data_IF_558403346397
#
_entry.id   IF_558403346397
#
_cell.length_a   1.000
_cell.length_b   1.000
_cell.length_c   1.000
_cell.angle_alpha   90.00
_cell.angle_beta   90.00
_cell.angle_gamma   90.00
#
_symmetry.space_group_name_H-M   'P 1'
#
loop_
_entity.id
_entity.type
_entity.pdbx_description
1 polymer ?
#
# COMPACT_ATOMS: atom_id res chain seq x y z
N UNK A 1 11.04 -16.42 -10.45
CA UNK A 1 9.69 -16.08 -10.66
C UNK A 1 9.08 -15.94 -12.25
N UNK A 2 10.04 -16.27 -13.00
CA UNK A 2 10.07 -15.86 -14.45
C UNK A 2 8.84 -16.75 -15.11
N UNK A 3 9.30 -18.41 -15.02
CA UNK A 3 8.71 -19.43 -14.86
C UNK A 3 6.51 -19.46 -14.36
N UNK A 4 6.65 -18.72 -13.30
CA UNK A 4 5.16 -18.31 -12.83
C UNK A 4 4.75 -17.57 -13.65
N UNK A 5 5.18 -16.79 -14.30
CA UNK A 5 4.47 -15.60 -15.18
C UNK A 5 4.22 -16.36 -16.54
N UNK A 6 5.26 -16.68 -17.09
CA UNK A 6 5.24 -17.44 -18.06
C UNK A 6 4.53 -18.13 -18.19
N UNK A 7 3.95 -19.40 -16.85
CA UNK A 7 2.56 -20.27 -16.98
C UNK A 7 0.87 -19.46 -16.85
N UNK A 8 1.10 -18.21 -16.17
CA UNK A 8 -0.06 -17.61 -15.67
C UNK A 8 -0.30 -16.61 -17.24
N UNK A 9 0.74 -16.24 -18.19
CA UNK A 9 0.27 -15.92 -19.40
C UNK A 9 -0.08 -17.19 -20.79
N UNK A 10 0.45 -18.63 -20.27
CA UNK A 10 0.43 -19.31 -21.59
C UNK A 10 -1.71 -19.28 -21.88
N UNK A 11 -2.32 -18.86 -20.95
CA UNK A 11 -3.45 -19.19 -21.53
C UNK A 11 -4.48 -18.77 -20.14
N UNK A 12 -5.74 -18.85 -20.85
CA UNK A 12 -6.83 -18.80 -19.65
C UNK A 12 -7.03 -19.63 -18.97
N UNK A 13 -6.94 -20.79 -18.94
CA UNK A 13 -7.07 -21.62 -18.27
C UNK A 13 -5.82 -21.88 -17.13
N UNK A 14 -4.45 -21.61 -16.98
CA UNK A 14 -3.99 -21.17 -16.71
C UNK A 14 -3.26 -20.32 -15.23
N UNK A 15 -4.00 -19.13 -16.04
CA UNK A 15 -4.45 -17.43 -15.43
C UNK A 15 -5.41 -18.43 -14.49
N UNK A 16 -7.04 -18.45 -14.55
CA UNK A 16 -7.92 -18.81 -13.81
C UNK A 16 -7.17 -20.04 -12.41
N UNK A 17 -6.54 -21.00 -13.05
CA UNK A 17 -6.27 -21.46 -12.09
C UNK A 17 -5.20 -21.38 -10.89
N UNK A 18 -4.24 -20.18 -10.71
CA UNK A 18 -3.40 -19.37 -10.36
C UNK A 18 -4.35 -18.49 -9.83
N UNK A 19 -5.42 -17.86 -10.24
CA UNK A 19 -5.85 -16.47 -9.69
C UNK A 19 -7.19 -17.31 -8.87
N UNK A 20 -8.03 -18.49 -9.00
CA UNK A 20 -8.74 -19.12 -8.41
C UNK A 20 -8.44 -19.62 -7.22
N UNK A 21 -7.48 -20.71 -7.87
CA UNK A 21 -6.43 -21.69 -6.65
C UNK A 21 -5.90 -20.75 -5.08
N UNK A 22 -5.34 -19.89 -5.83
CA UNK A 22 -4.60 -18.92 -4.78
C UNK A 22 -5.61 -17.99 -3.98
N UNK A 23 -6.43 -17.82 -4.83
CA UNK A 23 -7.73 -16.98 -4.08
C UNK A 23 -9.04 -17.80 -2.79
N UNK A 24 -8.64 -19.58 -3.00
CA UNK A 24 -9.05 -20.54 -2.48
C UNK A 24 -8.47 -20.70 -0.76
N UNK A 25 -7.25 -20.54 -1.11
CA UNK A 25 -6.11 -21.06 -0.41
C UNK A 25 -6.04 -20.01 0.59
N UNK A 26 -6.07 -19.86 1.96
CA UNK A 26 -5.59 -18.76 3.47
C UNK A 26 -4.44 -17.96 2.62
N UNK A 27 -4.41 -17.67 3.13
CA UNK A 27 -2.70 -16.51 2.88
C UNK A 27 -1.92 -16.39 1.14
N UNK A 28 -2.99 -16.85 0.81
CA UNK A 28 -1.93 -16.70 -1.04
C UNK A 28 -3.38 -16.02 -1.75
N UNK A 29 -3.94 -15.79 -1.55
CA UNK A 29 -5.18 -14.40 -2.08
C UNK A 29 -4.05 -13.30 -3.21
N UNK A 30 -3.55 -12.91 -2.25
CA UNK A 30 -2.70 -11.65 -3.09
C UNK A 30 -1.97 -12.37 -4.06
N UNK A 31 -1.11 -13.55 -4.20
CA UNK A 31 -0.41 -14.15 -5.49
C UNK A 31 -1.46 -14.32 -6.66
N UNK A 32 -2.29 -14.73 -6.40
CA UNK A 32 -4.08 -14.52 -7.33
C UNK A 32 -4.63 -13.42 -7.41
N UNK A 33 -4.27 -12.63 -6.66
CA UNK A 33 -4.85 -11.16 -7.24
C UNK A 33 -3.58 -10.41 -8.14
N UNK A 34 -2.14 -11.35 -7.89
CA UNK A 34 -1.33 -10.54 -8.70
C UNK A 34 -0.92 -11.23 -10.09
N UNK A 35 -1.44 -12.64 -9.88
CA UNK A 35 -1.72 -13.01 -11.39
C UNK A 35 -3.15 -11.95 -11.98
N UNK A 36 -3.81 -11.70 -11.41
CA UNK A 36 -5.15 -11.20 -11.92
C UNK A 36 -4.59 -10.00 -12.55
N UNK A 37 -3.83 -8.61 -12.13
CA UNK A 37 -3.48 -8.10 -12.24
C UNK A 37 -2.27 -8.21 -13.43
N UNK A 38 -1.55 -8.99 -13.54
CA UNK A 38 -0.59 -9.06 -15.13
C UNK A 38 -1.33 -9.61 -15.99
N UNK A 39 -2.46 -10.51 -16.21
CA UNK A 39 -3.45 -10.48 -17.25
C UNK A 39 -4.18 -9.30 -17.44
N UNK A 40 -4.43 -8.36 -16.86
CA UNK A 40 -5.06 -7.20 -16.63
C UNK A 40 -4.31 -6.26 -17.33
N UNK A 41 -3.36 -5.83 -16.97
CA UNK A 41 -2.23 -5.37 -17.44
C UNK A 41 -1.61 -5.74 -19.06
N UNK A 42 -1.49 -7.02 -19.29
CA UNK A 42 -1.25 -7.33 -20.73
C UNK A 42 -2.07 -7.52 -21.17
N UNK A 43 -3.00 -7.85 -21.18
CA UNK A 43 -4.49 -8.21 -22.29
C UNK A 43 -5.55 -7.08 -21.53
N UNK A 44 -5.94 -6.51 -21.42
CA UNK A 44 -6.62 -5.63 -20.94
C UNK A 44 -7.81 -6.60 -20.38
N UNK A 45 -9.03 -5.59 -19.60
CA UNK A 45 -10.19 -5.81 -19.00
C UNK A 45 -11.35 -6.94 -20.01
N UNK A 46 -11.36 -6.48 -20.90
CA UNK A 46 -12.29 -7.94 -21.88
C UNK A 46 -11.44 -9.33 -21.52
N UNK A 47 -10.10 -9.65 -21.67
CA UNK A 47 -9.21 -10.59 -21.73
C UNK A 47 -9.34 -11.13 -20.52
N UNK A 48 -9.00 -9.96 -19.28
CA UNK A 48 -9.03 -10.49 -17.85
C UNK A 48 -10.57 -10.75 -16.81
N UNK A 49 -11.43 -10.22 -17.75
CA UNK A 49 -12.61 -10.77 -17.17
C UNK A 49 -13.25 -12.04 -16.41
N UNK A 50 -13.11 -12.55 -17.76
CA UNK A 50 -13.53 -14.25 -17.15
C UNK A 50 -12.37 -14.88 -16.12
N UNK A 51 -11.48 -14.59 -16.33
CA UNK A 51 -10.46 -14.74 -15.04
C UNK A 51 -10.43 -14.35 -14.16
N UNK A 52 -11.02 -12.79 -13.75
CA UNK A 52 -11.73 -12.54 -12.57
C UNK A 52 -12.19 -13.22 -11.98
N UNK A 53 -13.39 -13.40 -12.78
CA UNK A 53 -15.54 -13.45 -12.36
C UNK A 53 -14.98 -15.06 -11.68
N UNK A 54 -13.96 -15.62 -12.47
CA UNK A 54 -13.88 -17.64 -11.46
C UNK A 54 -12.86 -17.66 -10.38
N UNK A 55 -12.02 -15.79 -10.30
CA UNK A 55 -11.62 -15.96 -9.07
C UNK A 55 -11.97 -15.13 -8.29
N UNK A 56 -13.30 -14.87 -8.53
CA UNK A 56 -14.31 -14.23 -7.29
C UNK A 56 -14.94 -14.85 -6.71
N UNK A 57 -15.18 -16.32 -7.80
CA UNK A 57 -15.93 -17.23 -6.87
C UNK A 57 -15.71 -17.61 -5.60
N UNK A 58 -14.22 -17.98 -5.70
CA UNK A 58 -13.65 -18.65 -3.75
C UNK A 58 -13.88 -17.44 -3.09
N UNK A 59 -13.47 -16.13 -3.50
CA UNK A 59 -13.45 -14.61 -2.72
C UNK A 59 -14.91 -15.24 -2.25
N UNK A 60 -15.99 -15.01 -3.13
CA UNK A 60 -17.15 -15.04 -2.40
C UNK A 60 -17.86 -16.12 -1.36
N UNK A 61 -17.26 -17.14 -1.49
CA UNK A 61 -17.23 -18.03 -0.06
C UNK A 61 -16.73 -17.86 0.58
N UNK A 62 -15.63 -17.49 0.64
CA UNK A 62 -15.09 -16.76 2.01
C UNK A 62 -15.86 -15.57 2.85
N UNK A 63 -16.64 -14.93 1.93
CA UNK A 63 -17.65 -13.67 2.55
C UNK A 63 -18.50 -14.39 2.91
N UNK A 64 -19.21 -15.04 2.29
CA UNK A 64 -20.74 -15.53 2.52
C UNK A 64 -20.71 -16.96 3.40
N UNK A 65 -19.99 -17.77 3.75
CA UNK A 65 -19.72 -18.69 4.41
C UNK A 65 -18.64 -18.45 5.62
N UNK A 66 -17.49 -17.40 5.42
CA UNK A 66 -17.08 -17.31 6.44
C UNK A 66 -16.79 -15.71 7.28
N UNK A 67 -17.96 -14.83 6.94
CA UNK A 67 -17.75 -13.93 6.99
C UNK A 67 -16.46 -12.47 6.77
N UNK A 68 -15.39 -13.17 6.06
CA UNK A 68 -14.45 -13.10 5.34
C UNK A 68 -14.05 -12.14 4.34
N UNK A 69 -14.34 -10.77 4.06
CA UNK A 69 -14.42 -10.33 2.78
C UNK A 69 -12.93 -9.77 1.94
N UNK A 70 -12.09 -9.95 2.90
CA UNK A 70 -10.19 -10.03 2.92
C UNK A 70 -9.90 -10.01 1.20
N UNK A 71 -10.32 -11.72 1.04
CA UNK A 71 -10.18 -12.15 -0.57
C UNK A 71 -10.37 -11.13 -1.59
N UNK A 72 -11.90 -10.72 -1.34
CA UNK A 72 -12.71 -10.24 -2.58
C UNK A 72 -12.19 -8.75 -2.30
N UNK A 73 -12.09 -7.79 -1.29
CA UNK A 73 -11.45 -6.66 -1.73
C UNK A 73 -10.10 -6.58 -2.26
N UNK A 74 -9.40 -8.17 -2.06
CA UNK A 74 -7.17 -7.16 -1.99
C UNK A 74 -7.82 -7.79 -3.95
N UNK A 75 -8.55 -8.84 -4.21
CA UNK A 75 -8.72 -9.18 -6.00
C UNK A 75 -9.32 -7.98 -6.44
N UNK A 76 -10.42 -7.37 -5.65
CA UNK A 76 -10.73 -6.17 -6.94
C UNK A 76 -10.17 -4.89 -6.86
N UNK A 77 -9.69 -4.55 -5.63
CA UNK A 77 -8.88 -3.34 -5.58
C UNK A 77 -7.77 -3.32 -6.07
N UNK A 78 -7.39 -4.28 -6.28
CA UNK A 78 -5.68 -4.95 -7.05
C UNK A 78 -5.83 -4.87 -8.49
N UNK A 79 -7.07 -4.91 -8.92
CA UNK A 79 -7.20 -5.05 -10.32
C UNK A 79 -7.88 -3.53 -10.69
N UNK A 80 -8.98 -3.00 -9.75
CA UNK A 80 -8.66 -1.58 -9.68
C UNK A 80 -8.20 -0.39 -10.03
N UNK A 81 -6.79 -0.74 -9.31
CA UNK A 81 -5.44 -0.12 -9.21
C UNK A 81 -4.95 -0.36 -10.59
N UNK A 82 -4.45 -1.87 -11.09
CA UNK A 82 -4.08 -2.35 -12.23
C UNK A 82 -4.47 -1.43 -13.60
N UNK A 83 -6.37 -1.13 -13.66
CA UNK A 83 -6.78 -0.83 -14.61
C UNK A 83 -6.77 0.99 -14.61
N UNK A 84 -6.63 1.58 -13.08
CA UNK A 84 -5.85 3.27 -13.37
C UNK A 84 -4.65 3.01 -13.74
N UNK A 85 -3.57 1.70 -13.05
CA UNK A 85 -2.19 2.01 -13.70
C UNK A 85 -2.07 2.11 -15.38
N UNK A 86 -3.12 0.95 -15.88
CA UNK A 86 -3.19 1.04 -17.51
C UNK A 86 -3.67 1.87 -18.08
N UNK A 87 -4.65 2.51 -17.36
CA UNK A 87 -5.26 4.10 -18.14
C UNK A 87 -4.48 5.39 -17.79
N UNK A 88 -3.66 5.38 -17.12
CA UNK A 88 -3.25 6.99 -16.60
C UNK A 88 -1.16 6.57 -17.19
N UNK A 89 -0.93 5.57 -16.85
CA UNK A 89 0.84 5.30 -16.99
C UNK A 89 1.32 5.49 -15.82
N UNK A 90 0.64 6.28 -14.73
CA UNK A 90 0.78 7.21 -13.66
C UNK A 90 1.08 6.22 -12.35
N UNK A 91 2.00 5.86 -11.78
CA UNK A 91 2.17 5.12 -10.44
C UNK A 91 1.50 6.27 -9.10
N UNK A 92 1.51 8.04 -9.54
CA UNK A 92 1.49 8.66 -8.07
C UNK A 92 -0.62 8.70 -8.51
N UNK A 93 -0.81 8.81 -9.45
CA UNK A 93 -2.20 8.82 -9.53
C UNK A 93 -2.89 7.52 -8.90
N UNK A 94 -2.19 6.08 -9.32
CA UNK A 94 -2.66 4.83 -8.73
C UNK A 94 -2.45 4.67 -7.44
N UNK A 95 -1.22 5.02 -7.01
CA UNK A 95 -0.83 5.86 -5.14
C UNK A 95 -2.28 6.38 -4.74
N UNK A 96 -2.41 7.64 -5.49
CA UNK A 96 -3.63 8.71 -5.14
C UNK A 96 -4.69 8.06 -4.35
N UNK A 97 -5.50 6.75 -6.53
CA UNK A 97 -6.72 6.11 -6.16
C UNK A 97 -6.78 5.07 -4.53
N UNK A 98 -5.50 4.15 -4.40
CA UNK A 98 -5.69 3.39 -3.54
C UNK A 98 -6.30 3.92 -2.28
N UNK A 99 -5.79 5.71 -1.74
CA UNK A 99 -6.57 6.19 -0.53
C UNK A 99 -7.90 5.67 -0.67
N UNK A 100 -8.74 5.83 -1.95
CA UNK A 100 -10.04 5.92 -1.86
C UNK A 100 -10.42 4.20 -1.66
N UNK A 101 -9.79 3.29 -2.40
CA UNK A 101 -9.86 2.00 -2.22
C UNK A 101 -9.56 1.69 -0.34
N UNK A 102 -8.63 2.18 0.16
CA UNK A 102 -8.63 2.35 1.58
C UNK A 102 -9.87 2.69 2.45
N UNK A 103 -10.60 3.77 1.69
CA UNK A 103 -11.69 4.22 2.62
C UNK A 103 -13.07 2.74 2.17
N UNK A 104 -13.14 2.54 1.06
CA UNK A 104 -14.04 1.66 0.92
C UNK A 104 -14.34 -0.08 1.97
N UNK A 105 -12.85 -0.39 1.83
CA UNK A 105 -12.06 -1.39 2.88
C UNK A 105 -12.86 -1.28 3.88
N UNK A 106 -12.38 0.40 4.84
CA UNK A 106 -12.63 0.67 5.77
C UNK A 106 -13.96 0.59 6.37
N UNK A 107 -14.80 0.89 5.21
CA UNK A 107 -16.33 0.79 5.57
C UNK A 107 -16.91 -0.55 5.38
N UNK A 108 -16.27 -1.26 4.41
CA UNK A 108 -16.68 -3.12 4.15
C UNK A 108 -16.14 -3.93 5.70
N UNK A 109 -14.98 -3.74 6.06
CA UNK A 109 -14.33 -4.13 6.61
C UNK A 109 -14.51 -3.58 8.56
N UNK A 110 -15.08 -2.24 8.74
CA UNK A 110 -15.85 -2.24 9.85
C UNK A 110 -17.15 -2.48 9.91
N UNK A 111 -18.29 -2.87 9.03
CA UNK A 111 -19.17 -3.89 8.88
C UNK A 111 -18.77 -5.39 8.95
N UNK A 112 -18.02 -5.36 8.43
CA UNK A 112 -17.90 -7.11 8.73
C UNK A 112 -17.26 -7.65 10.12
N UNK A 113 -15.88 -7.17 10.46
CA UNK A 113 -15.74 -7.22 11.87
C UNK A 113 -16.07 -6.41 12.61
N UNK A 114 -17.01 -5.36 13.01
CA UNK A 114 -17.29 -4.59 13.98
C UNK A 114 -16.89 -5.18 15.21
N UNK A 115 -17.97 -6.66 16.07
CA UNK A 115 -17.71 -6.67 16.86
C UNK A 115 -16.01 -6.93 17.09
N UNK A 116 -15.58 -7.76 16.40
CA UNK A 116 -14.05 -8.00 16.78
C UNK A 116 -13.25 -6.67 16.65
N UNK A 117 -13.22 -5.89 16.54
CA UNK A 117 -13.04 -4.33 16.11
C UNK A 117 -12.82 -3.76 18.07
N UNK A 118 -14.19 -3.70 18.50
CA UNK A 118 -14.82 -3.28 19.33
C UNK A 118 -14.13 -4.27 20.71
N UNK A 119 -13.80 -5.20 20.65
CA UNK A 119 -13.65 -5.98 21.64
C UNK A 119 -11.81 -5.99 21.94
N UNK A 120 -11.60 -5.67 20.67
CA UNK A 120 -9.88 -5.48 20.82
C UNK A 120 -9.58 -3.72 20.79
N UNK A 121 -10.46 -3.27 20.64
CA UNK A 121 -10.79 -1.36 20.84
C UNK A 121 -10.64 -1.53 22.96
N UNK A 122 -11.59 -2.05 23.55
CA UNK A 122 -11.86 -2.24 24.36
C UNK A 122 -10.41 -2.68 25.46
N UNK A 123 -9.85 -4.03 24.96
CA UNK A 123 -8.30 -4.93 25.61
C UNK A 123 -7.59 -3.84 25.63
N UNK A 124 -7.09 -2.62 24.42
CA UNK A 124 -6.37 -1.55 24.08
C UNK A 124 -6.37 -0.67 25.37
N UNK A 125 -8.06 -0.11 25.41
CA UNK A 125 -8.25 0.77 26.47
C UNK A 125 -7.91 0.44 28.05
N UNK A 126 -7.71 -1.08 28.37
CA UNK A 126 -7.60 -1.37 29.36
C UNK A 126 -6.08 -1.16 29.75
N UNK A 127 -5.33 -1.39 28.20
CA UNK A 127 -3.71 -1.51 28.83
C UNK A 127 -3.28 0.01 28.50
N UNK A 128 -4.07 0.87 28.26
CA UNK A 128 -3.22 2.49 28.03
C UNK A 128 -2.92 2.82 29.43
N UNK A 129 -3.61 2.52 30.78
CA UNK A 129 -2.36 3.48 31.90
C UNK A 129 -1.47 2.76 31.68
N UNK A 130 -1.26 1.58 31.49
CA UNK A 130 0.24 0.71 31.71
C UNK A 130 1.27 0.73 30.68
N UNK A 131 0.63 1.37 29.62
CA UNK A 131 1.28 2.09 27.88
C UNK A 131 1.80 3.35 28.58
N UNK A 132 1.24 4.28 29.08
CA UNK A 132 1.54 5.60 29.07
C UNK A 132 2.15 6.48 30.52
N UNK A 133 1.77 5.16 31.68
CA UNK A 133 2.03 5.35 32.90
C UNK A 133 1.68 6.64 33.45
N UNK A 134 2.41 7.05 33.27
CA UNK A 134 2.85 8.93 34.39
C UNK A 134 1.62 10.10 33.68
N UNK A 135 2.37 9.94 31.79
CA UNK A 135 1.75 10.84 31.35
C UNK A 135 0.10 10.00 31.24
N UNK A 136 -0.59 9.19 31.60
CA UNK A 136 -1.78 8.81 31.77
C UNK A 136 -2.47 9.41 33.06
N UNK A 137 -1.62 9.92 33.92
CA UNK A 137 -2.04 10.27 35.17
C UNK A 137 -2.65 11.93 34.74
N UNK A 138 -1.78 12.29 34.05
CA UNK A 138 -1.57 13.64 33.78
C UNK A 138 -3.05 14.26 33.00
N UNK A 139 -3.39 13.32 32.09
CA UNK A 139 -4.31 13.41 31.22
C UNK A 139 -5.81 14.01 32.16
N UNK A 140 -6.70 14.48 31.97
CA UNK A 140 -8.09 14.90 32.09
C UNK A 140 -8.70 14.13 31.80
N UNK A 141 -10.10 13.87 32.35
CA UNK A 141 -11.00 12.86 31.93
C UNK A 141 -11.25 12.93 30.52
N UNK A 142 -11.78 13.96 30.61
CA UNK A 142 -12.29 14.06 28.78
C UNK A 142 -10.84 13.59 28.05
N UNK A 143 -9.94 13.63 28.09
CA UNK A 143 -8.62 13.59 26.96
C UNK A 143 -8.51 12.00 27.17
N UNK A 144 -8.47 11.22 28.21
CA UNK A 144 -8.74 9.80 28.13
C UNK A 144 -9.69 9.28 27.43
N UNK A 145 -11.38 9.89 27.77
CA UNK A 145 -12.44 9.73 27.05
C UNK A 145 -12.05 9.60 25.03
N UNK A 146 -11.05 11.16 24.91
CA UNK A 146 -11.24 11.42 23.73
C UNK A 146 -9.96 10.28 23.49
N UNK A 147 -9.00 10.11 23.47
CA UNK A 147 -8.38 8.84 23.19
C UNK A 147 -8.69 7.50 22.99
N UNK A 148 -9.45 7.07 23.99
CA UNK A 148 -10.07 5.94 24.15
C UNK A 148 -11.23 5.78 22.88
N UNK A 149 -11.88 7.06 22.51
CA UNK A 149 -12.55 7.09 21.54
C UNK A 149 -11.77 6.91 19.89
N UNK A 150 -10.49 7.13 19.43
CA UNK A 150 -9.89 7.03 18.38
C UNK A 150 -9.34 5.54 18.29
N UNK A 151 -9.54 4.75 19.29
CA UNK A 151 -8.80 3.16 18.75
C UNK A 151 -9.70 2.52 17.91
N UNK A 152 -10.53 2.64 18.21
CA UNK A 152 -11.34 1.94 17.53
C UNK A 152 -11.33 2.24 15.19
N UNK A 153 -11.51 3.44 16.00
CA UNK A 153 -11.75 4.21 13.49
C UNK A 153 -9.67 3.85 13.42
N UNK A 154 -9.28 3.81 14.50
CA UNK A 154 -7.72 3.80 14.09
C UNK A 154 -7.16 1.99 13.62
N UNK A 155 -7.99 1.23 13.93
CA UNK A 155 -7.63 -0.15 14.57
C UNK A 155 -8.34 -0.28 12.93
N UNK A 156 -9.85 0.08 12.91
CA UNK A 156 -10.35 -0.41 11.32
C UNK A 156 -9.65 0.28 10.24
N UNK A 157 -8.81 1.54 10.35
CA UNK A 157 -8.18 2.24 9.25
C UNK A 157 -6.65 1.67 9.31
N UNK A 158 -6.04 1.04 10.30
CA UNK A 158 -5.13 0.09 10.34
C UNK A 158 -5.27 -1.14 9.43
N UNK A 159 -6.33 -2.38 9.77
CA UNK A 159 -6.88 -3.11 8.87
C UNK A 159 -6.81 -2.74 7.53
N UNK A 160 -7.49 -1.75 6.85
CA UNK A 160 -8.02 -1.01 5.73
C UNK A 160 -6.46 -0.60 5.45
N UNK A 161 -5.76 -0.28 5.47
CA UNK A 161 -4.32 0.09 5.29
C UNK A 161 -3.74 -1.27 4.96
N UNK A 162 -4.21 -2.43 5.48
CA UNK A 162 -3.10 -3.54 5.20
C UNK A 162 -3.51 -4.04 4.07
N UNK A 163 -4.76 -4.05 4.04
CA UNK A 163 -5.31 -4.34 2.95
C UNK A 163 -4.42 -3.70 1.16
N UNK A 164 -5.02 -2.38 2.14
CA UNK A 164 -4.16 -1.65 0.54
C UNK A 164 -3.04 -1.58 0.48
N UNK A 165 -2.51 -1.98 1.13
CA UNK A 165 -0.70 -2.02 1.19
C UNK A 165 -0.84 -3.24 0.25
N UNK A 166 -1.61 -4.80 1.04
CA UNK A 166 -1.30 -5.67 -0.09
C UNK A 166 -1.97 -6.28 -1.61
N UNK A 167 -3.05 -5.02 -2.26
CA UNK A 167 -3.82 -4.69 -2.53
C UNK A 167 -2.18 -3.67 -3.90
N UNK A 168 -2.07 -3.20 -3.03
CA UNK A 168 -0.84 -2.12 -4.32
C UNK A 168 0.27 -3.01 -4.22
N UNK A 169 1.04 -4.14 -3.69
CA UNK A 169 2.09 -4.96 -3.31
C UNK A 169 1.80 -6.29 -4.75
N UNK A 170 0.12 -6.74 -4.66
CA UNK A 170 -0.11 -7.49 -5.57
C UNK A 170 -0.38 -6.98 -7.11
N UNK A 171 -0.46 -5.53 -7.58
CA UNK A 171 -0.37 -4.86 -8.17
C UNK A 171 1.20 -4.50 -8.55
N UNK A 172 2.15 -4.41 -7.72
CA UNK A 172 3.37 -4.14 -7.90
C UNK A 172 4.45 -5.78 -8.34
N UNK A 173 3.65 -6.71 -7.54
CA UNK A 173 4.45 -8.01 -8.60
C UNK A 173 3.55 -8.75 -9.86
N UNK A 174 2.22 -8.07 -9.64
CA UNK A 174 1.64 -8.02 -11.82
C UNK A 174 2.77 -7.11 -12.60
N UNK A 175 2.91 -6.19 -12.10
CA UNK A 175 3.43 -4.92 -13.07
C UNK A 175 5.00 -5.51 -13.16
N UNK A 176 5.40 -6.17 -12.25
CA UNK A 176 6.78 -6.45 -12.13
C UNK A 176 6.94 -7.88 -13.16
N UNK A 177 6.23 -9.06 -12.62
CA UNK A 177 5.97 -9.68 -13.84
C UNK A 177 5.65 -9.41 -15.17
N UNK A 178 4.89 -8.66 -15.30
CA UNK A 178 4.71 -7.86 -16.79
C UNK A 178 5.90 -7.37 -17.56
N UNK A 179 6.27 -6.47 -16.53
CA UNK A 179 7.98 -5.89 -16.81
C UNK A 179 9.13 -7.34 -17.38
N UNK A 180 9.09 -8.09 -16.22
CA UNK A 180 10.28 -9.42 -16.59
C UNK A 180 10.24 -9.96 -17.90
N UNK A 181 8.55 -10.12 -18.48
CA UNK A 181 7.94 -10.63 -19.58
C UNK A 181 8.32 -10.07 -21.03
N UNK A 182 7.80 -8.89 -20.57
CA UNK A 182 7.74 -7.60 -21.70
C UNK A 182 8.31 -6.26 -21.95
N UNK A 183 8.99 -5.93 -20.93
CA UNK A 183 10.31 -4.98 -20.38
C UNK A 183 10.67 -4.91 -19.86
N UNK A 184 12.09 -5.81 -19.51
CA UNK A 184 12.95 -6.33 -18.32
C UNK A 184 13.79 -4.77 -17.67
N UNK A 185 13.20 -4.78 -16.55
CA UNK A 185 13.93 -3.56 -15.90
C UNK A 185 12.91 -2.66 -15.93
N UNK A 186 12.17 -2.19 -16.55
CA UNK A 186 11.03 -1.31 -16.68
C UNK A 186 10.61 -0.68 -15.33
N UNK A 187 9.53 -2.26 -14.61
CA UNK A 187 9.28 -1.64 -13.50
C UNK A 187 10.14 -0.78 -12.49
N UNK A 188 11.21 -1.33 -12.70
CA UNK A 188 12.47 -0.82 -11.74
C UNK A 188 12.41 0.80 -11.50
N UNK A 189 12.33 1.25 -13.09
CA UNK A 189 12.75 2.63 -13.76
C UNK A 189 11.58 3.12 -13.03
N UNK A 190 10.20 2.50 -13.65
CA UNK A 190 9.13 3.60 -13.04
C UNK A 190 8.96 3.31 -11.38
N UNK A 191 9.17 2.59 -10.30
CA UNK A 191 9.20 2.74 -9.29
C UNK A 191 9.96 3.72 -8.53
N UNK A 192 11.17 3.45 -8.96
CA UNK A 192 12.06 4.92 -8.34
C UNK A 192 12.08 5.93 -9.55
N UNK A 193 11.02 6.35 -10.02
CA UNK A 193 10.27 7.69 -10.46
C UNK A 193 8.91 8.27 -9.86
N UNK A 194 8.25 7.33 -8.85
CA UNK A 194 7.85 7.76 -7.92
C UNK A 194 8.21 8.95 -7.01
N UNK A 195 7.19 10.23 -7.65
CA UNK A 195 7.38 11.48 -6.62
C UNK A 195 5.72 11.44 -6.34
N UNK A 196 5.32 11.84 -5.43
CA UNK A 196 4.14 12.74 -5.21
C UNK A 196 4.79 14.28 -4.59
N UNK A 197 3.85 14.97 -5.62
CA UNK A 197 3.97 16.52 -5.59
C UNK A 197 4.05 16.60 -4.10
N UNK A 198 4.14 18.37 -4.19
CA UNK A 198 3.55 18.69 -2.91
C UNK A 198 2.18 18.83 -2.47
N UNK A 199 1.39 19.39 -3.20
CA UNK A 199 -0.03 19.73 -3.05
C UNK A 199 -0.89 18.31 -2.45
N UNK A 200 -0.68 17.44 -3.06
CA UNK A 200 -1.68 15.95 -3.00
C UNK A 200 -0.65 15.69 -1.39
N UNK A 201 0.50 15.49 -1.48
CA UNK A 201 1.81 14.87 -0.32
C UNK A 201 1.10 15.98 1.24
N UNK A 202 1.05 17.16 1.20
CA UNK A 202 0.33 17.94 2.32
C UNK A 202 -1.33 17.68 2.61
N UNK A 203 -1.80 17.31 1.47
CA UNK A 203 -3.30 16.83 1.43
C UNK A 203 -3.37 15.73 2.43
N UNK A 204 -2.49 14.69 1.87
CA UNK A 204 -2.73 13.14 2.76
C UNK A 204 -2.25 13.39 4.58
N UNK A 205 -1.25 14.26 4.86
CA UNK A 205 -0.33 14.55 5.91
C UNK A 205 -1.85 15.71 6.88
N UNK A 206 -2.05 16.30 6.17
CA UNK A 206 -3.22 16.93 6.57
C UNK A 206 -4.95 16.13 7.26
N UNK A 207 -4.93 15.10 6.33
CA UNK A 207 -5.85 14.28 6.46
C UNK A 207 -5.49 13.53 7.71
N UNK A 208 -3.82 12.98 7.84
CA UNK A 208 -3.38 12.14 8.92
C UNK A 208 -3.52 13.19 10.52
N UNK A 209 -3.03 14.17 10.47
CA UNK A 209 -2.74 15.16 11.46
C UNK A 209 -3.99 15.61 12.03
N UNK A 210 -4.70 16.63 10.88
CA UNK A 210 -5.49 17.54 11.12
C UNK A 210 -7.38 16.81 11.14
N UNK A 211 -7.34 15.63 10.39
CA UNK A 211 -8.71 14.88 10.17
C UNK A 211 -9.15 14.71 11.35
N UNK A 212 -8.17 13.52 12.71
CA UNK A 212 -9.07 13.38 14.36
C UNK A 212 -9.80 14.87 14.86
N UNK A 213 -9.68 15.65 14.67
CA UNK A 213 -9.82 17.27 15.01
C UNK A 213 -11.61 17.66 14.70
N UNK A 214 -11.95 16.81 13.61
CA UNK A 214 -12.98 16.91 12.60
C UNK A 214 -14.27 15.67 13.15
N UNK A 215 -13.87 14.98 14.38
CA UNK A 215 -14.75 13.76 14.76
C UNK A 215 -13.83 12.60 15.12
N UNK A 216 -13.99 11.49 16.01
CA UNK A 216 -13.24 10.40 16.30
C UNK A 216 -12.94 9.17 15.04
N UNK A 217 -13.63 9.30 14.21
CA UNK A 217 -13.79 8.52 13.42
C UNK A 217 -12.85 9.16 11.97
N UNK A 218 -12.42 9.73 11.90
CA UNK A 218 -11.42 10.73 10.95
C UNK A 218 -9.83 10.09 11.28
N UNK A 219 -9.91 9.94 12.50
CA UNK A 219 -8.59 8.73 13.12
C UNK A 219 -8.17 7.56 12.03
N UNK A 220 -9.60 6.95 11.29
CA UNK A 220 -9.19 5.90 10.46
C UNK A 220 -8.24 6.41 9.29
N UNK A 221 -8.42 7.68 8.70
CA UNK A 221 -7.46 8.48 7.62
C UNK A 221 -6.03 8.17 8.01
N UNK A 222 -5.45 8.57 8.92
CA UNK A 222 -3.98 8.33 9.51
C UNK A 222 -3.52 6.94 8.56
N UNK A 223 -3.48 5.97 8.59
CA UNK A 223 -3.21 4.62 8.56
C UNK A 223 -3.44 4.63 6.53
N UNK A 224 -4.41 5.17 6.62
CA UNK A 224 -4.68 4.55 4.95
C UNK A 224 -4.46 6.12 3.92
N UNK A 225 -3.81 7.27 4.63
CA UNK A 225 -3.46 8.29 3.82
C UNK A 225 -1.66 8.13 3.95
N UNK A 226 -0.86 7.04 4.81
CA UNK A 226 0.31 7.09 4.87
C UNK A 226 0.58 6.13 3.82
N UNK A 227 -0.50 5.16 3.33
CA UNK A 227 0.21 4.19 2.48
C UNK A 227 0.85 4.93 1.03
N UNK A 228 0.30 5.92 0.09
CA UNK A 228 0.77 6.59 -0.76
C UNK A 228 2.22 7.07 -0.18
N UNK A 229 2.31 7.61 0.36
CA UNK A 229 3.83 8.49 1.43
C UNK A 229 4.61 7.48 1.45
N UNK A 230 3.88 6.44 2.41
CA UNK A 230 5.02 4.88 2.64
C UNK A 230 6.11 4.93 1.58
N UNK A 231 5.26 4.34 0.29
CA UNK A 231 5.54 3.65 -1.02
C UNK A 231 6.48 4.84 -1.99
N UNK A 232 5.90 6.01 -1.51
CA UNK A 232 6.74 7.15 -2.57
C UNK A 232 8.29 7.35 -1.50
N UNK A 233 8.20 7.32 -0.39
CA UNK A 233 9.63 7.29 0.29
C UNK A 233 10.42 5.98 0.21
N UNK A 234 9.86 4.79 0.19
CA UNK A 234 10.60 3.62 -0.48
C UNK A 234 11.18 3.83 -2.00
N UNK A 235 10.18 4.68 -2.97
CA UNK A 235 10.76 4.43 -4.01
C UNK A 235 11.94 5.78 -4.52
N UNK A 236 11.98 6.73 -3.16
CA UNK A 236 12.84 7.62 -3.16
C UNK A 236 14.53 6.85 -2.31
N UNK A 237 14.18 6.34 -1.75
CA UNK A 237 15.54 5.42 -1.40
C UNK A 237 15.94 4.81 -2.12
N UNK A 238 15.16 3.74 -3.24
CA UNK A 238 15.53 3.04 -4.59
C UNK A 238 16.09 3.96 -5.42
N UNK A 239 15.85 5.20 -5.56
CA UNK A 239 15.26 6.02 -6.81
C UNK A 239 17.55 6.52 -6.28
N UNK A 240 17.66 7.25 -5.17
CA UNK A 240 19.02 7.82 -4.35
C UNK A 240 20.12 6.11 -4.41
N UNK A 241 19.87 4.98 -4.29
CA UNK A 241 20.52 3.63 -4.05
C UNK A 241 20.91 3.27 -5.60
N UNK A 242 19.90 3.40 -6.24
CA UNK A 242 20.31 3.53 -8.08
C UNK A 242 21.21 4.70 -8.43
N UNK A 243 20.98 5.72 -8.35
CA UNK A 243 21.74 6.90 -8.77
C UNK A 243 22.68 7.05 -8.47
N UNK A 244 23.07 6.72 -7.21
CA UNK A 244 24.43 7.39 -6.44
C UNK A 244 25.24 5.69 -6.46
N UNK A 245 24.91 4.48 -7.61
CA UNK A 245 25.71 3.23 -7.63
C UNK A 245 25.95 2.68 -6.26
N UNK A 246 25.11 3.04 -5.06
CA UNK A 246 25.13 2.49 -3.82
C UNK A 246 25.03 0.77 -4.04
N UNK A 247 25.89 0.05 -3.29
CA UNK A 247 25.83 -1.70 -2.63
C UNK A 247 23.99 -1.82 -2.52
N UNK A 248 23.72 -2.98 -3.17
CA UNK A 248 22.01 -3.56 -3.27
C UNK A 248 22.62 -3.87 -1.38
N UNK A 249 23.45 -4.04 -0.59
CA UNK A 249 23.11 -3.82 0.77
C UNK A 249 22.50 -2.89 1.47
N UNK A 250 22.24 -1.96 1.04
CA UNK A 250 21.62 -0.36 1.75
C UNK A 250 20.13 -0.62 1.79
N UNK A 251 19.72 -1.61 0.27
CA UNK A 251 18.16 -1.74 0.50
C UNK A 251 18.11 -3.05 1.32
N UNK A 252 19.06 -4.28 1.66
CA UNK A 252 18.87 -5.25 2.46
C UNK A 252 19.07 -4.52 4.18
N UNK A 253 19.49 -3.51 4.19
CA UNK A 253 19.51 -2.86 5.68
C UNK A 253 18.38 -1.99 5.70
N UNK A 254 17.75 -1.59 4.65
CA UNK A 254 16.41 -0.46 5.01
C UNK A 254 15.16 -1.89 5.07
N UNK A 255 14.84 -2.93 4.35
CA UNK A 255 13.87 -3.82 4.86
C UNK A 255 13.70 -4.87 5.93
N UNK A 256 15.22 -4.80 6.57
CA UNK A 256 15.38 -5.65 7.76
C UNK A 256 15.24 -4.21 9.09
N UNK A 257 15.47 -3.03 8.72
CA UNK A 257 15.27 -1.94 9.99
C UNK A 257 13.81 -2.09 9.60
N UNK A 258 13.35 -1.55 8.58
CA UNK A 258 11.45 -1.52 8.26
C UNK A 258 11.01 -2.61 9.01
N UNK A 259 11.19 -3.82 9.03
CA UNK A 259 11.26 -5.00 10.17
C UNK A 259 11.07 -5.05 11.22
N UNK A 260 12.12 -4.72 11.84
CA UNK A 260 12.69 -4.87 13.41
C UNK A 260 12.63 -3.19 13.97
N UNK A 261 12.75 -2.20 13.01
CA UNK A 261 12.13 -0.77 13.45
C UNK A 261 11.19 -0.19 13.11
N UNK A 262 9.92 -0.64 12.46
CA UNK A 262 8.82 -0.47 11.84
C UNK A 262 8.05 0.97 12.13
N UNK A 263 8.11 0.84 13.84
CA UNK A 263 7.75 2.10 14.70
C UNK A 263 8.65 3.70 13.91
N UNK A 264 9.75 3.39 13.93
CA UNK A 264 10.68 4.45 13.44
C UNK A 264 10.85 4.83 12.27
N UNK A 265 11.12 3.50 10.91
CA UNK A 265 11.64 3.63 9.68
C UNK A 265 10.11 4.32 9.28
N UNK A 266 8.58 3.56 9.28
CA UNK A 266 7.73 4.08 8.38
C UNK A 266 7.44 5.90 9.02
N UNK A 267 7.54 5.80 10.01
CA UNK A 267 7.07 7.49 9.79
C UNK A 267 8.13 8.57 9.52
N UNK A 268 9.54 7.94 9.29
CA UNK A 268 10.76 8.47 8.55
C UNK A 268 10.52 8.06 6.74
N UNK A 269 9.82 7.79 6.43
CA UNK A 269 9.87 6.98 5.34
C UNK A 269 8.47 7.85 4.71
N UNK A 270 7.47 8.62 5.54
CA UNK A 270 6.24 8.87 4.97
C UNK A 270 7.07 10.72 5.03
N UNK A 271 8.13 11.28 6.10
CA UNK A 271 8.33 12.60 6.02
C UNK A 271 9.45 12.35 4.83
N UNK A 272 10.45 11.71 4.36
CA UNK A 272 11.27 11.81 3.18
C UNK A 272 10.26 11.92 1.79
N UNK A 273 9.40 11.24 1.71
CA UNK A 273 8.09 11.43 0.61
C UNK A 273 7.81 12.62 0.89
N UNK A 274 7.43 13.95 1.98
CA UNK A 274 6.66 14.68 2.01
C UNK A 274 7.87 15.90 1.69
N UNK A 275 9.32 15.70 2.49
CA UNK A 275 10.22 16.22 1.72
C UNK A 275 10.61 16.25 0.38
N UNK A 276 10.61 15.04 -0.30
CA UNK A 276 10.84 15.11 -1.55
C UNK A 276 9.90 15.52 -2.33
N UNK A 277 8.61 15.61 -2.34
CA UNK A 277 7.52 16.37 -2.76
C UNK A 277 8.14 17.70 -2.64
N UNK A 278 8.21 17.99 -1.58
CA UNK A 278 8.86 19.85 -1.79
C UNK A 278 10.07 20.17 -2.35
N UNK A 279 10.94 19.12 -1.83
CA UNK A 279 12.20 19.74 -2.69
C UNK A 279 13.20 18.79 -3.35
N UNK A 280 13.14 19.44 -4.70
CA UNK A 280 13.31 18.04 -5.72
C UNK A 280 15.26 17.46 -5.11
N UNK A 281 14.88 16.66 -4.57
CA UNK A 281 16.46 16.03 -4.48
C UNK A 281 16.77 15.64 -5.56
N UNK A 282 15.87 14.80 -6.41
CA UNK A 282 16.28 14.10 -7.66
C UNK A 282 17.06 14.97 -8.29
N UNK A 283 16.04 16.14 -8.69
CA UNK A 283 16.74 17.08 -9.68
C UNK A 283 17.83 17.57 -9.76
N UNK A 284 18.15 18.29 -8.30
CA UNK A 284 19.19 19.17 -8.06
C UNK A 284 20.49 18.52 -8.26
N UNK A 285 20.44 17.01 -7.85
CA UNK A 285 21.74 15.92 -7.98
C UNK A 285 21.83 16.13 -9.38
N UNK A 286 21.42 15.73 -10.05
CA UNK A 286 21.82 15.56 -11.62
C UNK A 286 21.95 16.80 -12.36
N UNK A 287 21.54 18.35 -12.17
CA UNK A 287 22.67 19.10 -12.39
C UNK A 287 24.38 19.43 -11.85
N UNK A 288 24.17 18.94 -10.67
CA UNK A 288 25.76 19.16 -10.18
C UNK A 288 26.58 18.14 -11.01
N UNK A 289 26.08 16.69 -11.29
CA UNK A 289 26.72 16.14 -12.07
C UNK A 289 27.13 16.61 -13.34
N UNK A 290 26.26 17.49 -13.50
CA UNK A 290 26.54 17.74 -15.34
C UNK A 290 27.31 19.17 -15.19
N UNK A 291 27.20 19.61 -14.14
CA UNK A 291 28.15 20.90 -13.85
C UNK A 291 30.06 20.50 -13.84
N UNK A 292 29.60 19.18 -12.89
CA UNK A 292 31.13 19.02 -12.42
C UNK A 292 31.64 17.83 -13.63
N UNK A 293 31.01 18.05 -14.62
CA UNK A 293 31.65 17.12 -16.27
C UNK A 293 31.97 18.23 -16.81
N UNK A 294 31.39 19.55 -16.88
CA UNK A 294 31.94 20.20 -17.74
C UNK A 294 32.66 21.80 -16.91
N UNK A 295 33.22 21.02 -16.07
CA UNK A 295 34.31 22.09 -15.04
C UNK A 295 35.51 21.35 -15.60
N UNK A 296 35.96 21.94 -16.86
CA UNK A 296 37.87 21.55 -16.64
C UNK A 296 38.04 23.16 -16.20
N UNK A 297 39.44 23.17 -15.70
CA UNK A 297 39.78 24.08 -15.56
C UNK A 297 41.11 23.77 -14.34
#
# INVERSE_FOLDING_TARGET
MRALAEFIMRGRVQATLVVAGCAALPLLYWLGAAAGCLVLLRRGLKDALGVLALGLLPALIWWLQMGDPRVLLVLLGSSSLALVLRASESWVRTLLVSVALGLVYSVMLGAAFRPQIEALAQEIVKILPLALGDLYQHLSVDERARFASLIAPVLTGLIAALLQVVSVLSLILGRYWQALLYNPGGFGREFRSIRIPAGPAMLLLACMVVGPNFGPQMALLAPICSVPLVFAGLALIHGLVARKRLARFWLVGLYVTLLLFMQLIYPLLVVLAIVDGLIDFRGRLASKDADSANGEG
#
